data_IF_189970908180
#
_entry.id   IF_189970908180
#
_cell.length_a   1.000
_cell.length_b   1.000
_cell.length_c   1.000
_cell.angle_alpha   90.00
_cell.angle_beta   90.00
_cell.angle_gamma   90.00
#
_symmetry.space_group_name_H-M   'P 1'
#
loop_
_entity.id
_entity.type
_entity.pdbx_description
1 polymer ?
#
# COMPACT_ATOMS: atom_id res chain seq x y z
N UNK A 1 14.45 3.25 -27.82
CA UNK A 1 14.46 3.37 -26.93
C UNK A 1 13.99 4.78 -26.35
N UNK A 2 14.06 5.24 -25.08
CA UNK A 2 13.19 6.47 -24.71
C UNK A 2 14.56 7.31 -23.92
N UNK A 3 15.29 8.52 -24.66
CA UNK A 3 16.34 9.00 -23.58
C UNK A 3 15.43 9.53 -22.47
N UNK A 4 16.16 9.60 -21.35
CA UNK A 4 16.21 10.59 -20.35
C UNK A 4 17.40 11.52 -19.78
N UNK A 5 17.07 12.48 -19.40
CA UNK A 5 17.87 13.64 -19.25
C UNK A 5 18.72 12.81 -18.13
N UNK A 6 19.07 12.70 -16.96
CA UNK A 6 19.83 12.66 -16.04
C UNK A 6 20.34 10.33 -16.20
N UNK A 7 19.94 9.78 -17.10
CA UNK A 7 20.29 8.50 -17.47
C UNK A 7 21.65 7.92 -17.05
N UNK A 8 22.79 8.80 -17.26
CA UNK A 8 24.29 8.85 -17.17
C UNK A 8 24.15 8.51 -15.38
N UNK A 9 23.86 9.67 -14.74
CA UNK A 9 24.13 10.22 -12.76
C UNK A 9 23.91 8.72 -12.56
N UNK A 10 21.85 8.72 -12.78
CA UNK A 10 21.04 7.61 -12.79
C UNK A 10 22.29 6.10 -12.52
N UNK A 11 22.53 5.91 -13.63
CA UNK A 11 22.98 4.80 -13.53
C UNK A 11 24.31 4.28 -12.61
N UNK A 12 25.12 5.26 -12.72
CA UNK A 12 26.37 5.53 -11.98
C UNK A 12 26.20 5.51 -10.39
N UNK A 13 25.23 6.38 -10.25
CA UNK A 13 24.85 5.98 -8.68
C UNK A 13 24.40 4.80 -8.33
N UNK A 14 23.06 4.02 -9.34
CA UNK A 14 22.31 2.94 -8.64
C UNK A 14 23.46 1.95 -9.13
N UNK A 15 24.29 1.82 -10.04
CA UNK A 15 25.66 0.81 -10.66
C UNK A 15 26.56 0.62 -9.26
N UNK A 16 27.04 1.52 -8.81
CA UNK A 16 27.90 1.87 -7.26
C UNK A 16 27.58 1.46 -6.07
N UNK A 17 25.86 1.52 -6.15
CA UNK A 17 25.32 1.37 -4.79
C UNK A 17 25.41 0.06 -4.98
N UNK A 18 24.55 -0.81 -6.23
CA UNK A 18 24.47 -2.45 -6.57
C UNK A 18 26.03 -3.35 -6.14
N UNK A 19 26.96 -2.66 -6.74
CA UNK A 19 28.08 -2.82 -6.95
C UNK A 19 28.96 -3.10 -5.04
N UNK A 20 28.29 -1.83 -4.54
CA UNK A 20 28.94 -2.62 -2.80
C UNK A 20 28.24 -3.32 -1.93
N UNK A 21 26.59 -3.31 -3.02
CA UNK A 21 25.60 -4.41 -1.92
C UNK A 21 26.03 -5.59 -2.27
N UNK A 22 26.70 -6.01 -3.86
CA UNK A 22 27.49 -7.15 -3.87
C UNK A 22 28.37 -7.43 -3.30
N UNK A 23 29.55 -6.89 -3.50
CA UNK A 23 30.55 -6.69 -2.39
C UNK A 23 30.93 -7.29 -1.40
N UNK A 24 29.86 -6.29 -0.02
CA UNK A 24 29.60 -6.54 1.07
C UNK A 24 29.01 -8.20 1.39
N UNK A 25 27.60 -8.60 -0.08
CA UNK A 25 27.64 -9.50 0.48
C UNK A 25 28.30 -10.88 0.64
N UNK A 26 29.49 -10.64 -0.66
CA UNK A 26 30.35 -11.56 -0.62
C UNK A 26 31.30 -11.81 0.73
N UNK A 27 31.65 -10.35 0.66
CA UNK A 27 32.20 -10.47 2.05
C UNK A 27 31.74 -10.98 3.72
N UNK A 28 30.04 -10.60 3.71
CA UNK A 28 29.53 -11.45 5.00
C UNK A 28 29.72 -12.82 4.42
N UNK A 29 29.41 -13.46 3.13
CA UNK A 29 29.45 -15.55 3.03
C UNK A 29 30.52 -15.73 3.28
N UNK A 30 31.93 -15.07 3.31
CA UNK A 30 33.18 -15.68 3.21
C UNK A 30 33.78 -14.96 4.87
N UNK A 31 33.92 -14.12 5.09
CA UNK A 31 34.20 -13.46 6.34
C UNK A 31 33.29 -13.79 7.45
N UNK A 32 32.10 -13.93 7.70
CA UNK A 32 31.06 -14.07 8.56
C UNK A 32 30.52 -13.12 9.51
N UNK A 33 30.75 -11.93 8.43
CA UNK A 33 30.81 -10.26 9.09
C UNK A 33 29.51 -9.93 8.36
N UNK A 34 28.40 -9.83 8.50
CA UNK A 34 27.28 -9.68 8.17
C UNK A 34 26.99 -7.69 8.57
N UNK A 35 27.72 -7.20 9.26
CA UNK A 35 27.36 -5.86 9.56
C UNK A 35 27.62 -5.20 8.17
N UNK A 36 28.86 -4.66 7.46
CA UNK A 36 28.69 -4.02 6.31
C UNK A 36 28.02 -4.12 5.39
N UNK A 37 27.10 -5.25 5.23
CA UNK A 37 25.84 -5.23 4.31
C UNK A 37 24.84 -5.02 4.72
N UNK A 38 24.45 -4.88 6.09
CA UNK A 38 23.10 -5.08 7.11
C UNK A 38 22.79 -3.34 7.16
N UNK A 39 24.27 -2.65 7.76
CA UNK A 39 24.65 -0.76 7.03
C UNK A 39 24.11 -0.54 5.97
N UNK A 40 25.07 -1.05 4.75
CA UNK A 40 25.19 -0.86 3.40
C UNK A 40 22.88 -0.56 3.00
N UNK A 41 22.37 -1.71 3.43
CA UNK A 41 21.14 -2.38 2.96
C UNK A 41 19.72 -1.86 3.91
N UNK A 42 19.97 -1.26 5.43
CA UNK A 42 19.09 -1.10 6.43
C UNK A 42 19.59 -0.07 6.84
N UNK A 43 20.98 0.68 6.78
CA UNK A 43 21.42 1.86 7.03
C UNK A 43 21.29 2.09 8.52
N UNK A 44 21.07 1.49 9.47
CA UNK A 44 22.03 1.20 10.78
C UNK A 44 22.63 0.48 11.60
N UNK A 45 23.43 0.14 12.56
CA UNK A 45 23.69 -0.48 12.80
C UNK A 45 23.49 -2.42 13.12
N UNK A 46 24.26 -3.48 12.43
CA UNK A 46 24.20 -4.33 12.97
C UNK A 46 23.96 -4.86 14.68
N UNK A 47 22.94 -5.05 15.13
CA UNK A 47 22.56 -5.78 16.20
C UNK A 47 23.51 -7.55 16.36
N UNK A 48 22.97 -7.85 17.22
CA UNK A 48 24.00 -9.26 17.03
C UNK A 48 22.90 -10.55 16.32
N UNK A 49 22.46 -9.62 15.05
CA UNK A 49 22.36 -10.59 14.22
C UNK A 49 23.20 -11.63 13.46
N UNK A 50 22.71 -12.96 13.46
CA UNK A 50 23.89 -13.95 13.02
C UNK A 50 23.52 -13.90 11.46
N UNK A 51 25.09 -14.40 10.82
CA UNK A 51 25.29 -14.52 9.55
C UNK A 51 24.96 -15.53 9.14
N UNK A 52 23.54 -15.62 8.59
CA UNK A 52 22.81 -16.79 7.82
C UNK A 52 22.76 -16.33 6.09
N UNK A 53 22.61 -17.57 5.43
CA UNK A 53 22.48 -17.14 4.02
C UNK A 53 20.72 -16.76 4.02
N UNK A 54 19.82 -16.89 4.85
CA UNK A 54 18.55 -16.13 4.73
C UNK A 54 18.50 -14.36 5.48
N UNK A 55 19.87 -14.18 5.88
CA UNK A 55 19.94 -12.78 6.40
C UNK A 55 20.69 -12.33 5.32
N UNK A 56 21.96 -12.81 4.71
CA UNK A 56 22.20 -12.22 3.25
C UNK A 56 21.20 -12.04 2.23
N UNK A 57 20.23 -12.82 1.99
CA UNK A 57 19.35 -13.24 1.10
C UNK A 57 18.16 -12.19 0.76
N UNK A 58 17.98 -11.53 2.47
CA UNK A 58 17.31 -10.42 2.24
C UNK A 58 17.05 -9.39 2.04
N UNK A 59 19.19 -9.15 2.73
CA UNK A 59 19.41 -7.73 2.41
C UNK A 59 19.83 -7.44 1.39
N UNK A 60 20.40 -8.31 0.22
CA UNK A 60 20.49 -8.59 -0.64
C UNK A 60 19.07 -7.79 -1.53
N UNK A 61 18.08 -8.71 -1.28
CA UNK A 61 16.82 -8.39 -2.07
C UNK A 61 16.63 -6.67 -1.66
N UNK A 62 16.79 -6.27 -0.45
CA UNK A 62 16.56 -4.66 0.02
C UNK A 62 17.42 -4.10 -0.50
N UNK A 63 18.95 -4.38 -0.87
CA UNK A 63 19.68 -3.48 -1.79
C UNK A 63 19.02 -3.72 -3.51
N UNK A 64 18.77 -4.47 -3.53
CA UNK A 64 18.01 -4.87 -5.15
C UNK A 64 17.24 -3.35 -4.96
N UNK A 65 16.18 -3.64 -4.06
CA UNK A 65 15.02 -2.26 -4.39
C UNK A 65 15.22 -1.47 -4.22
N UNK A 66 16.45 -0.81 -3.27
CA UNK A 66 16.97 0.49 -3.44
C UNK A 66 17.83 0.85 -4.57
N UNK A 67 18.66 0.07 -4.76
CA UNK A 67 19.08 0.21 -6.16
C UNK A 67 17.95 0.17 -7.63
N UNK A 68 17.40 -0.12 -7.42
CA UNK A 68 15.88 0.05 -8.68
C UNK A 68 16.07 1.43 -7.71
N UNK A 69 15.01 1.92 -6.95
CA UNK A 69 14.66 3.16 -6.29
C UNK A 69 15.54 4.24 -6.72
N UNK A 70 16.68 4.26 -6.69
CA UNK A 70 17.69 5.05 -6.90
C UNK A 70 17.39 5.40 -8.69
N UNK A 71 17.68 4.19 -9.37
CA UNK A 71 18.02 4.67 -10.96
C UNK A 71 16.06 5.18 -11.42
N UNK A 72 15.34 4.76 -10.35
CA UNK A 72 14.04 5.65 -10.99
C UNK A 72 13.79 6.61 -10.38
N UNK A 73 14.48 7.13 -9.52
CA UNK A 73 14.35 8.40 -9.03
C UNK A 73 15.40 9.64 -9.59
N UNK A 74 16.41 9.16 -9.74
CA UNK A 74 17.78 9.97 -10.51
C UNK A 74 17.42 10.16 -12.19
N UNK A 75 16.84 8.66 -13.15
CA UNK A 75 17.16 8.87 -13.82
C UNK A 75 16.34 10.34 -14.91
N UNK A 76 15.54 10.94 -14.17
CA UNK A 76 14.75 12.17 -14.41
C UNK A 76 13.63 11.82 -15.32
N UNK A 77 12.96 12.93 -16.24
CA UNK A 77 12.02 13.22 -16.94
C UNK A 77 12.64 12.89 -18.17
N UNK A 78 11.94 12.24 -19.22
CA UNK A 78 11.86 11.90 -20.22
C UNK A 78 12.72 13.12 -21.34
N UNK A 79 13.69 13.22 -22.14
CA UNK A 79 14.32 14.25 -22.89
C UNK A 79 13.49 14.62 -24.09
N UNK A 80 13.36 15.93 -24.27
CA UNK A 80 12.21 16.57 -25.40
C UNK A 80 12.24 18.19 -24.79
N UNK A 81 10.95 19.01 -25.76
CA UNK A 81 10.89 20.25 -25.29
C UNK A 81 10.08 20.37 -24.10
N UNK A 82 10.19 21.12 -23.24
CA UNK A 82 9.17 20.73 -22.23
C UNK A 82 7.98 21.85 -22.48
N UNK A 83 6.59 21.85 -22.39
CA UNK A 83 5.77 22.52 -22.39
C UNK A 83 5.47 23.58 -21.06
N UNK A 84 6.06 25.37 -21.59
CA UNK A 84 6.26 25.38 -20.30
C UNK A 84 4.89 25.73 -19.36
N UNK A 85 5.24 24.65 -17.88
CA UNK A 85 4.48 24.17 -16.90
C UNK A 85 3.73 25.65 -16.47
N UNK A 86 2.58 25.71 -15.95
CA UNK A 86 1.73 26.26 -15.10
C UNK A 86 2.15 26.96 -13.57
N UNK A 87 2.40 27.50 -13.08
CA UNK A 87 3.17 28.13 -11.57
C UNK A 87 2.57 26.76 -10.62
N UNK A 88 1.23 26.34 -10.58
CA UNK A 88 0.61 25.46 -9.43
C UNK A 88 1.83 24.22 -10.14
N UNK A 89 1.75 23.65 -10.86
CA UNK A 89 2.63 22.48 -11.55
C UNK A 89 4.23 22.14 -11.64
N UNK A 90 4.66 23.45 -11.40
CA UNK A 90 5.77 23.78 -10.81
C UNK A 90 6.57 23.45 -9.42
N UNK A 91 5.40 24.52 -8.74
CA UNK A 91 5.17 23.73 -7.62
C UNK A 91 5.17 22.45 -6.43
N UNK A 92 4.21 21.72 -7.04
CA UNK A 92 3.61 20.76 -7.12
C UNK A 92 5.01 19.92 -7.21
N UNK A 93 5.39 19.90 -8.66
CA UNK A 93 6.58 19.24 -8.59
C UNK A 93 7.75 19.20 -7.97
N UNK A 94 8.14 20.49 -7.53
CA UNK A 94 9.39 20.70 -6.69
C UNK A 94 8.91 20.12 -5.16
N UNK A 95 7.88 20.57 -4.90
CA UNK A 95 7.53 19.67 -3.31
C UNK A 95 7.71 18.13 -3.65
N UNK A 96 6.88 17.47 -4.67
CA UNK A 96 7.38 15.97 -5.28
C UNK A 96 9.02 15.64 -4.95
N UNK A 97 9.82 15.97 -5.90
CA UNK A 97 11.32 16.23 -5.45
C UNK A 97 11.67 16.59 -4.41
N UNK A 98 11.59 17.67 -3.64
CA UNK A 98 12.04 17.79 -2.42
C UNK A 98 11.65 16.64 -1.29
N UNK A 99 10.31 16.03 -1.55
CA UNK A 99 9.90 14.92 -0.18
C UNK A 99 10.89 13.58 -0.88
N UNK A 100 11.02 13.27 -2.26
CA UNK A 100 11.61 12.24 -2.55
C UNK A 100 13.38 12.37 -2.23
N UNK A 101 13.06 13.46 -2.26
CA UNK A 101 14.81 13.77 -2.00
C UNK A 101 15.08 13.48 -0.12
N UNK A 102 14.45 14.07 0.24
CA UNK A 102 14.28 13.79 1.96
C UNK A 102 14.38 12.50 2.21
N UNK A 103 13.68 12.02 1.98
CA UNK A 103 12.77 10.47 2.35
C UNK A 103 14.90 9.52 1.74
N UNK A 104 15.51 9.80 0.54
CA UNK A 104 16.47 9.54 0.55
C UNK A 104 17.65 9.82 1.39
N UNK A 105 17.44 11.22 1.99
CA UNK A 105 18.54 11.98 2.44
C UNK A 105 18.23 11.31 4.11
N UNK A 106 16.94 10.76 4.43
CA UNK A 106 17.07 10.55 5.90
C UNK A 106 17.55 8.89 5.89
N UNK A 107 17.34 8.38 4.65
CA UNK A 107 17.65 6.59 4.17
C UNK A 107 19.49 6.83 4.64
N UNK A 108 20.01 7.93 4.00
CA UNK A 108 21.83 7.82 3.72
C UNK A 108 22.09 8.16 5.21
N UNK A 109 21.75 9.10 6.17
CA UNK A 109 21.80 9.61 7.43
C UNK A 109 20.45 9.17 8.40
N UNK A 110 20.97 7.91 9.00
CA UNK A 110 19.95 7.28 10.10
C UNK A 110 19.99 8.03 11.22
N UNK A 111 21.52 8.36 11.98
CA UNK A 111 21.27 9.70 13.12
C UNK A 111 20.60 11.18 13.21
N UNK A 112 20.09 11.27 11.50
CA UNK A 112 19.57 12.42 11.87
C UNK A 112 18.87 13.18 13.21
N UNK A 113 18.74 14.26 13.67
CA UNK A 113 17.86 14.80 14.34
C UNK A 113 16.59 14.76 14.17
N UNK A 114 15.88 14.90 15.11
CA UNK A 114 13.79 14.51 14.92
C UNK A 114 13.52 15.82 13.28
N UNK A 115 14.41 16.93 13.29
CA UNK A 115 13.69 17.74 12.66
C UNK A 115 13.25 17.46 11.10
N UNK A 116 14.06 16.52 10.40
CA UNK A 116 14.01 16.35 8.77
C UNK A 116 12.50 15.21 9.07
N UNK A 117 12.37 14.85 10.07
CA UNK A 117 11.41 13.91 9.80
C UNK A 117 9.76 14.87 9.72
N UNK A 118 9.90 16.00 10.70
CA UNK A 118 9.06 17.10 10.75
C UNK A 118 8.58 17.79 9.37
N UNK A 119 10.19 18.20 9.06
CA UNK A 119 10.35 18.65 7.54
C UNK A 119 9.65 18.41 6.71
N UNK A 120 10.09 16.46 6.31
CA UNK A 120 9.37 15.59 5.33
C UNK A 120 7.74 15.64 5.23
N UNK A 121 7.52 15.64 6.65
CA UNK A 121 5.76 15.14 6.84
C UNK A 121 4.86 16.92 6.60
N UNK A 122 5.93 18.25 6.23
CA UNK A 122 5.29 19.22 6.24
C UNK A 122 5.48 19.37 5.19
N UNK A 123 6.13 18.85 4.03
CA UNK A 123 6.92 19.04 2.62
C UNK A 123 5.62 18.28 2.13
N UNK A 124 5.52 17.17 2.51
CA UNK A 124 4.27 16.19 2.09
C UNK A 124 2.55 16.34 2.37
N UNK A 125 2.48 16.97 3.35
CA UNK A 125 1.27 18.27 3.56
C UNK A 125 1.11 19.11 2.61
N UNK A 126 2.34 19.65 1.97
CA UNK A 126 2.56 20.75 1.15
C UNK A 126 2.24 19.54 -0.27
N UNK A 127 2.23 18.79 -1.02
CA UNK A 127 2.38 18.07 -2.17
C UNK A 127 0.63 17.42 -1.18
N UNK A 128 0.10 17.36 -0.59
CA UNK A 128 -1.57 17.00 -0.33
C UNK A 128 -1.62 18.12 -0.94
N UNK A 129 -1.95 19.30 -0.81
CA UNK A 129 -2.35 20.27 -0.83
C UNK A 129 -2.27 20.88 -2.20
N UNK A 130 -1.22 20.47 -2.58
CA UNK A 130 -1.08 20.89 -4.30
C UNK A 130 -1.31 20.34 -4.94
N UNK A 131 -1.53 19.15 -4.49
CA UNK A 131 -2.54 17.80 -5.18
C UNK A 131 -3.91 18.58 -6.00
N UNK A 132 -4.62 19.18 -4.77
CA UNK A 132 -6.05 19.77 -4.78
C UNK A 132 -6.63 20.23 -5.95
N UNK A 133 -5.85 21.06 -6.58
CA UNK A 133 -6.75 21.16 -8.62
C UNK A 133 -6.76 20.28 -9.18
N UNK A 134 -5.77 18.73 -8.58
CA UNK A 134 -5.97 17.61 -9.62
C UNK A 134 -7.31 16.92 -8.91
N UNK A 135 -7.33 16.64 -7.67
CA UNK A 135 -8.14 16.34 -7.40
C UNK A 135 -9.85 16.73 -7.31
N UNK A 136 -9.79 18.16 -7.08
CA UNK A 136 -11.41 18.55 -7.70
C UNK A 136 -11.77 18.53 -9.34
N UNK A 137 -10.83 18.66 -9.39
CA UNK A 137 -11.16 18.00 -11.07
C UNK A 137 -11.64 16.92 -11.64
N UNK A 138 -10.90 15.63 -10.35
CA UNK A 138 -11.25 14.24 -11.11
C UNK A 138 -12.41 13.70 -9.71
N UNK A 139 -12.17 13.98 -8.68
CA UNK A 139 -12.95 13.47 -7.68
C UNK A 139 -13.82 14.21 -6.74
N UNK A 140 -15.21 13.62 -6.41
CA UNK A 140 -16.23 14.63 -6.03
C UNK A 140 -15.87 15.11 -4.44
N UNK A 141 -15.05 13.67 -3.74
CA UNK A 141 -14.96 14.70 -2.30
C UNK A 141 -13.14 14.66 -1.96
N UNK A 142 -12.84 15.40 -2.96
CA UNK A 142 -11.55 16.55 -3.12
C UNK A 142 -11.32 17.20 -1.82
N UNK A 143 -12.44 17.90 -1.51
CA UNK A 143 -11.88 18.29 0.13
C UNK A 143 -11.63 17.68 0.95
N UNK A 144 -12.11 16.28 1.32
CA UNK A 144 -12.02 16.02 2.35
C UNK A 144 -10.61 14.54 1.97
N UNK A 145 -10.82 14.41 0.96
CA UNK A 145 -9.41 14.03 0.51
C UNK A 145 -8.00 14.50 1.08
N UNK A 146 -8.28 16.16 0.19
CA UNK A 146 -7.39 17.26 1.02
C UNK A 146 -7.11 17.22 2.20
N UNK A 147 -8.04 17.17 3.17
CA UNK A 147 -8.09 17.26 4.63
C UNK A 147 -7.49 16.31 5.38
N UNK A 148 -7.56 14.88 4.72
CA UNK A 148 -7.26 13.74 5.36
C UNK A 148 -5.65 13.82 5.19
N UNK A 149 -5.36 14.12 3.84
CA UNK A 149 -4.09 13.94 3.73
C UNK A 149 -2.83 15.19 4.41
N UNK A 150 -3.49 16.04 4.45
CA UNK A 150 -2.72 17.14 5.48
C UNK A 150 -2.84 16.55 6.95
N UNK A 151 -4.17 15.99 7.40
CA UNK A 151 -4.49 15.50 8.55
C UNK A 151 -3.38 14.36 8.73
N UNK A 152 -2.59 13.52 8.28
CA UNK A 152 -2.56 12.80 8.06
C UNK A 152 -0.79 13.00 8.25
N UNK A 153 -0.44 13.72 8.16
CA UNK A 153 0.85 14.36 7.61
C UNK A 153 1.25 14.96 8.60
N UNK A 154 0.37 16.19 9.22
CA UNK A 154 0.79 16.66 10.35
C UNK A 154 0.30 15.91 11.88
N UNK A 155 -0.35 14.83 11.78
CA UNK A 155 -0.20 13.89 12.92
C UNK A 155 1.03 12.96 12.76
N UNK A 156 1.64 12.41 11.72
CA UNK A 156 2.71 12.29 11.76
C UNK A 156 3.92 13.32 12.37
N UNK A 157 4.08 14.23 11.66
CA UNK A 157 5.22 15.57 12.69
C UNK A 157 4.97 15.65 14.17
N UNK A 158 3.64 15.63 14.69
CA UNK A 158 3.30 15.28 15.90
C UNK A 158 3.65 14.65 16.39
N UNK A 159 3.76 13.08 16.57
CA UNK A 159 4.09 12.05 16.87
C UNK A 159 5.72 12.46 16.80
N UNK A 160 6.26 12.82 15.77
CA UNK A 160 7.97 12.91 15.93
C UNK A 160 8.21 13.98 16.75
N UNK A 161 7.46 15.17 17.03
CA UNK A 161 7.42 16.07 17.98
C UNK A 161 7.42 15.77 19.41
N UNK A 162 6.34 14.92 19.84
CA UNK A 162 5.91 14.37 21.01
C UNK A 162 6.73 13.48 21.49
N UNK A 163 7.23 12.54 20.48
CA UNK A 163 8.19 11.36 21.09
C UNK A 163 9.31 11.91 21.46
N UNK A 164 10.15 12.75 20.96
CA UNK A 164 11.30 13.69 20.77
C UNK A 164 11.52 14.28 22.61
N UNK A 165 10.56 15.09 22.16
CA UNK A 165 10.14 16.32 23.82
C UNK A 165 9.42 15.13 25.08
N UNK A 166 8.75 14.34 25.01
CA UNK A 166 8.27 14.23 25.57
C UNK A 166 6.91 14.73 25.89
N UNK A 167 6.21 15.29 25.44
CA UNK A 167 5.56 16.18 25.23
C UNK A 167 3.88 15.22 24.80
N UNK A 168 3.25 14.92 26.21
CA UNK A 168 2.16 14.38 26.31
C UNK A 168 0.78 15.14 26.40
N UNK A 169 0.92 16.52 25.56
CA UNK A 169 -0.50 16.79 25.35
C UNK A 169 -1.79 16.45 25.19
N UNK A 170 -1.51 14.96 24.20
CA UNK A 170 -2.42 14.06 24.37
C UNK A 170 -1.37 12.96 24.97
N UNK A 171 -2.62 11.96 25.56
CA UNK A 171 -1.36 10.62 25.49
C UNK A 171 -1.31 10.08 24.47
N UNK A 172 0.20 10.08 24.40
CA UNK A 172 0.84 9.46 22.93
C UNK A 172 0.16 7.96 22.70
N UNK A 173 -0.18 7.30 23.54
CA UNK A 173 -1.04 6.21 23.75
C UNK A 173 -2.72 6.18 23.45
N UNK A 174 -2.82 7.25 22.79
CA UNK A 174 -4.35 7.24 22.29
C UNK A 174 -4.85 6.82 20.93
N UNK A 175 -5.49 5.43 20.94
CA UNK A 175 -5.78 4.94 19.53
C UNK A 175 -6.46 5.78 19.28
N UNK A 176 -7.10 6.35 19.24
CA UNK A 176 -7.82 7.62 18.43
C UNK A 176 -7.16 8.14 17.42
N UNK A 177 -5.70 8.77 17.73
CA UNK A 177 -5.34 9.95 16.97
C UNK A 177 -4.11 8.85 15.60
N UNK A 178 -3.88 7.67 16.10
CA UNK A 178 -3.41 6.83 15.72
C UNK A 178 -3.90 6.30 14.64
N UNK A 179 -5.26 5.84 15.05
CA UNK A 179 -6.18 5.43 13.80
C UNK A 179 -6.67 6.47 12.98
N UNK A 180 -7.07 7.18 13.22
CA UNK A 180 -7.45 8.80 12.35
C UNK A 180 -6.07 8.69 11.07
N UNK A 181 -5.20 8.66 11.58
CA UNK A 181 -3.75 8.85 11.23
C UNK A 181 -3.82 7.68 9.56
N UNK A 182 -3.59 6.69 10.42
CA UNK A 182 -3.96 5.31 9.44
C UNK A 182 -5.10 4.65 8.58
N UNK A 183 -6.44 5.79 8.94
CA UNK A 183 -7.10 5.86 8.04
C UNK A 183 -7.21 7.09 6.92
N UNK A 184 -6.78 8.52 7.50
CA UNK A 184 -6.76 8.93 7.05
C UNK A 184 -6.00 9.29 5.34
N UNK A 185 -4.49 8.86 5.59
CA UNK A 185 -3.31 8.36 4.83
C UNK A 185 -3.11 7.75 3.59
N UNK A 186 -4.22 6.58 4.04
CA UNK A 186 -4.79 5.50 2.58
C UNK A 186 -5.91 5.76 2.46
N UNK A 187 -6.61 7.10 2.70
CA UNK A 187 -7.60 7.28 1.77
C UNK A 187 -7.52 8.63 1.15
N UNK A 188 -6.45 9.38 1.32
CA UNK A 188 -6.08 10.36 0.74
C UNK A 188 -5.24 9.98 -0.33
N UNK A 189 -4.49 9.11 -0.24
CA UNK A 189 -3.61 8.17 -1.31
C UNK A 189 -4.16 7.63 -2.36
N UNK A 190 -5.68 6.74 -1.98
CA UNK A 190 -6.58 6.01 -3.03
C UNK A 190 -7.06 7.05 -2.93
N UNK A 191 -7.49 8.32 -3.19
CA UNK A 191 -7.77 9.01 -4.03
C UNK A 191 -7.36 10.37 -5.02
N UNK A 192 -5.88 10.67 -4.17
CA UNK A 192 -5.16 10.96 -5.55
C UNK A 192 -4.90 9.85 -6.60
N UNK A 193 -4.66 8.66 -5.85
CA UNK A 193 -4.08 7.32 -7.59
C UNK A 193 -5.23 7.45 -8.48
N UNK A 194 -6.53 7.61 -7.58
CA UNK A 194 -7.49 7.90 -8.71
C UNK A 194 -7.80 8.97 -9.72
N UNK A 195 -7.54 9.69 -9.15
CA UNK A 195 -6.87 11.32 -9.90
C UNK A 195 -6.10 11.17 -10.86
N UNK A 196 -4.87 10.84 -10.49
CA UNK A 196 -3.63 10.51 -11.63
C UNK A 196 -4.14 9.87 -12.39
N UNK A 197 -5.08 8.39 -12.04
CA UNK A 197 -5.09 7.81 -12.90
C UNK A 197 -6.31 8.36 -13.98
N UNK A 198 -7.48 9.49 -13.89
CA UNK A 198 -7.92 9.72 -14.41
C UNK A 198 -7.52 11.16 -15.15
N UNK A 199 -6.34 12.03 -14.68
CA UNK A 199 -6.19 13.33 -15.10
C UNK A 199 -5.14 13.09 -16.45
N UNK A 200 -4.75 11.59 -17.12
CA UNK A 200 -4.09 11.19 -18.16
C UNK A 200 -2.55 11.94 -18.42
N UNK A 201 -2.43 12.37 -17.53
CA UNK A 201 -0.98 12.92 -17.52
C UNK A 201 0.35 12.14 -16.63
N UNK A 202 -0.38 11.90 -15.68
CA UNK A 202 0.55 10.86 -15.18
C UNK A 202 0.09 9.23 -15.91
N UNK A 203 1.68 8.47 -15.72
CA UNK A 203 1.55 7.09 -16.14
C UNK A 203 1.05 6.21 -15.69
N UNK A 204 0.48 4.73 -16.68
CA UNK A 204 -0.29 3.81 -15.71
C UNK A 204 1.04 3.41 -14.82
N UNK A 205 1.92 3.08 -15.09
CA UNK A 205 3.08 2.36 -13.87
C UNK A 205 3.51 3.47 -13.19
N UNK A 206 3.72 4.41 -13.16
CA UNK A 206 3.40 5.41 -11.88
C UNK A 206 2.26 5.25 -10.67
N UNK A 207 0.69 5.33 -11.60
CA UNK A 207 0.10 4.94 -10.60
C UNK A 207 -0.07 3.52 -10.08
N UNK A 208 0.55 2.51 -10.61
CA UNK A 208 0.55 1.22 -10.51
C UNK A 208 1.62 1.29 -9.79
N UNK A 209 2.70 1.87 -9.15
CA UNK A 209 3.75 1.60 -8.45
C UNK A 209 3.39 2.77 -6.69
N UNK A 210 2.19 3.45 -6.74
CA UNK A 210 1.38 3.97 -5.84
C UNK A 210 0.54 3.42 -5.44
N UNK A 211 -0.49 2.03 -6.30
CA UNK A 211 -1.03 1.45 -5.99
C UNK A 211 -0.23 0.35 -4.73
N UNK A 212 0.58 -0.28 -5.47
CA UNK A 212 1.56 -1.03 -4.58
C UNK A 212 1.91 -0.58 -3.25
N UNK A 213 2.37 0.85 -3.35
CA UNK A 213 2.38 1.38 -1.87
C UNK A 213 1.72 1.42 -1.15
N UNK A 214 0.48 2.00 -1.56
CA UNK A 214 -0.89 1.70 -1.21
C UNK A 214 -1.28 0.25 -0.52
N UNK A 215 -0.99 -0.48 -1.18
CA UNK A 215 -1.35 -2.19 -0.24
C UNK A 215 0.21 -2.86 -0.32
N UNK A 216 1.30 -2.23 0.28
CA UNK A 216 2.85 -2.85 0.44
C UNK A 216 2.66 -3.19 1.96
N UNK A 217 1.46 -2.89 2.80
CA UNK A 217 1.71 -3.23 4.00
C UNK A 217 0.43 -4.44 4.11
N UNK A 218 -0.41 -4.82 3.45
CA UNK A 218 -1.11 -5.84 3.08
C UNK A 218 -0.25 -6.95 2.14
N UNK A 219 0.74 -6.80 1.56
CA UNK A 219 1.16 -7.69 0.74
C UNK A 219 2.31 -8.68 1.14
N UNK A 220 3.17 -7.17 2.35
CA UNK A 220 4.36 -7.64 2.87
C UNK A 220 3.47 -8.59 4.40
N UNK A 221 2.74 -8.19 4.81
CA UNK A 221 2.30 -9.26 6.10
C UNK A 221 2.63 -10.61 5.62
N UNK A 222 2.63 -11.13 5.00
CA UNK A 222 2.30 -12.41 4.89
C UNK A 222 4.12 -12.82 4.74
N UNK A 223 4.80 -11.87 4.59
CA UNK A 223 6.17 -12.09 4.83
C UNK A 223 6.86 -11.93 5.62
N UNK A 224 6.14 -10.71 6.67
CA UNK A 224 6.84 -10.44 7.91
C UNK A 224 6.55 -12.14 8.62
N UNK A 225 4.86 -12.54 8.97
CA UNK A 225 4.57 -13.95 9.60
C UNK A 225 5.61 -14.97 9.08
N UNK A 226 5.78 -15.09 7.65
CA UNK A 226 6.53 -16.01 7.54
C UNK A 226 8.04 -15.89 8.20
N UNK A 227 8.55 -14.79 8.19
CA UNK A 227 9.91 -14.62 8.82
C UNK A 227 10.12 -14.50 10.43
N UNK A 228 8.56 -13.72 11.28
CA UNK A 228 8.70 -13.91 12.31
C UNK A 228 8.45 -15.87 13.21
N UNK A 229 8.31 -16.45 11.83
CA UNK A 229 8.43 -18.47 12.56
C UNK A 229 9.67 -18.46 12.48
N UNK A 230 10.66 -17.90 12.23
CA UNK A 230 12.00 -18.14 11.73
C UNK A 230 13.01 -17.63 12.62
N UNK A 231 12.98 -18.42 13.70
CA UNK A 231 14.09 -18.11 14.98
C UNK A 231 15.14 -16.85 14.25
N UNK A 232 15.44 -15.85 14.83
CA UNK A 232 16.67 -15.16 14.51
C UNK A 232 16.60 -13.99 13.76
N UNK A 233 15.40 -13.69 13.18
CA UNK A 233 14.64 -12.55 12.41
C UNK A 233 13.91 -11.58 13.33
N UNK A 234 14.23 -10.60 13.84
CA UNK A 234 14.20 -9.84 14.94
C UNK A 234 13.58 -8.68 14.08
N UNK A 235 14.57 -8.24 13.24
CA UNK A 235 14.46 -6.38 12.51
C UNK A 235 13.78 -6.90 11.08
N UNK A 236 12.85 -8.17 10.71
CA UNK A 236 12.17 -8.07 9.38
C UNK A 236 10.73 -6.95 9.33
N UNK A 237 10.48 -6.45 10.39
CA UNK A 237 9.45 -4.72 10.45
C UNK A 237 10.16 -3.79 10.38
N UNK A 238 11.41 -3.58 10.42
CA UNK A 238 12.16 -2.28 9.65
C UNK A 238 12.18 -2.61 8.16
N UNK A 239 12.90 -3.99 7.91
CA UNK A 239 12.57 -4.44 6.25
C UNK A 239 11.25 -3.99 5.87
N UNK A 240 10.27 -4.09 6.30
CA UNK A 240 8.40 -3.92 6.05
C UNK A 240 8.96 -2.65 5.51
N UNK A 241 8.90 -1.48 6.58
CA UNK A 241 8.48 -0.23 6.49
C UNK A 241 9.29 0.27 5.60
N UNK A 242 10.88 -0.04 5.40
CA UNK A 242 11.93 0.60 4.01
C UNK A 242 11.19 0.36 3.20
N UNK A 243 10.33 -0.86 3.03
CA UNK A 243 10.20 -1.43 1.16
C UNK A 243 8.98 -0.27 1.14
N UNK A 244 8.25 0.23 2.16
CA UNK A 244 6.86 1.10 2.26
C UNK A 244 7.07 2.40 1.91
N UNK A 245 8.65 2.96 2.51
CA UNK A 245 9.05 4.07 2.31
C UNK A 245 9.66 4.27 0.90
N UNK A 246 10.00 3.56 0.36
CA UNK A 246 11.37 3.04 -1.13
C UNK A 246 9.69 3.45 -1.72
N UNK A 247 8.89 3.05 -1.96
CA UNK A 247 7.33 2.41 -2.86
C UNK A 247 7.10 4.05 -3.18
N UNK A 248 6.96 4.96 -1.56
CA UNK A 248 6.60 5.98 -1.43
C UNK A 248 7.63 7.15 -2.58
N UNK A 249 8.07 7.00 -2.21
CA UNK A 249 9.94 8.02 -2.45
C UNK A 249 10.02 7.68 -4.03
N UNK A 250 9.83 6.26 -4.75
CA UNK A 250 9.44 6.07 -6.45
C UNK A 250 8.31 6.73 -6.57
N UNK A 251 7.64 6.69 -6.01
CA UNK A 251 5.88 7.35 -6.68
C UNK A 251 6.10 8.44 -6.77
N UNK A 252 6.64 9.48 -5.75
CA UNK A 252 6.58 10.49 -5.73
C UNK A 252 7.50 11.29 -6.84
N UNK A 253 8.79 10.87 -6.73
CA UNK A 253 9.90 11.31 -8.12
C UNK A 253 9.53 11.09 -9.46
N UNK A 254 8.93 9.84 -9.81
CA UNK A 254 8.23 9.50 -10.92
C UNK A 254 6.76 10.53 -11.30
N UNK A 255 5.95 10.92 -10.06
CA UNK A 255 4.96 11.83 -10.60
C UNK A 255 5.31 12.90 -10.34
N UNK A 256 6.68 13.05 -10.18
CA UNK A 256 7.11 14.72 -10.66
C UNK A 256 7.81 14.63 -11.96
N UNK A 257 8.13 13.57 -12.68
CA UNK A 257 8.80 12.98 -13.83
C UNK A 257 8.13 13.38 -14.79
N UNK A 258 6.58 12.68 -14.52
CA UNK A 258 5.40 12.62 -15.45
C UNK A 258 4.82 13.78 -15.79
N UNK A 259 4.71 14.67 -14.24
CA UNK A 259 4.47 16.13 -14.77
C UNK A 259 5.23 17.26 -15.42
N UNK A 260 6.90 16.33 -15.54
CA UNK A 260 7.46 17.48 -16.47
C UNK A 260 7.45 17.05 -17.84
N UNK A 261 7.17 15.77 -17.95
CA UNK A 261 7.17 14.81 -19.28
C UNK A 261 5.91 15.73 -20.84
N UNK A 262 7.16 16.34 -21.72
CA UNK A 262 6.85 16.57 -23.21
C UNK A 262 5.82 16.43 -23.49
N UNK A 263 5.44 15.11 -23.44
CA UNK A 263 4.18 14.23 -23.82
C UNK A 263 2.59 14.61 -23.01
N UNK A 264 2.88 15.08 -21.33
CA UNK A 264 1.59 15.38 -20.63
C UNK A 264 0.74 16.47 -21.02
N UNK A 265 -0.25 16.08 -21.41
CA UNK A 265 -1.59 16.76 -21.72
C UNK A 265 -2.20 16.59 -20.95
N UNK A 266 -3.26 17.33 -20.06
CA UNK A 266 -4.20 16.90 -19.24
C UNK A 266 -5.62 16.27 -20.43
N UNK A 267 -5.70 14.99 -20.20
CA UNK A 267 -7.25 14.84 -20.41
C UNK A 267 -8.50 15.61 -21.03
N UNK A 268 -8.49 15.87 -21.78
CA UNK A 268 -10.30 17.01 -21.82
C UNK A 268 -10.83 16.43 -20.98
N UNK A 269 -11.08 17.35 -20.15
CA UNK A 269 -12.05 17.56 -19.24
C UNK A 269 -13.23 16.86 -20.01
N UNK A 270 -13.95 16.08 -19.13
CA UNK A 270 -15.33 15.11 -19.77
C UNK A 270 -16.38 16.35 -19.61
N UNK A 271 -16.83 16.61 -20.52
CA UNK A 271 -17.86 17.41 -21.02
C UNK A 271 -18.73 17.78 -19.61
N UNK A 272 -18.59 18.40 -18.59
CA UNK A 272 -19.70 18.74 -17.28
C UNK A 272 -20.83 18.83 -17.41
N UNK A 273 -21.51 17.53 -17.87
CA UNK A 273 -23.14 17.56 -18.31
C UNK A 273 -23.41 19.00 -18.71
N UNK A 274 -23.02 19.08 -19.71
CA UNK A 274 -24.19 20.25 -20.30
C UNK A 274 -25.57 19.08 -20.88
N UNK A 275 -26.44 19.63 -19.98
CA UNK A 275 -27.89 19.30 -20.05
C UNK A 275 -27.88 19.15 -21.60
N UNK A 276 -28.06 17.97 -21.69
CA UNK A 276 -28.62 18.13 -23.56
C UNK A 276 -29.91 19.43 -24.22
N UNK A 277 -29.46 19.99 -24.99
CA UNK A 277 -30.59 20.90 -25.79
C UNK A 277 -31.02 19.70 -26.34
N UNK A 278 -32.35 19.60 -26.16
CA UNK A 278 -32.92 18.12 -26.70
C UNK A 278 -33.06 17.46 -28.14
N UNK A 279 -32.61 16.11 -28.34
CA UNK A 279 -32.31 15.92 -29.44
C UNK A 279 -32.21 16.45 -30.96
N UNK A 280 -30.68 15.67 -31.02
CA UNK A 280 -30.11 15.22 -32.13
C UNK A 280 -29.69 13.99 -32.26
N UNK A 281 -30.65 13.35 -32.76
CA UNK A 281 -30.14 12.34 -32.77
C UNK A 281 -29.91 11.70 -34.27
N UNK A 282 -28.59 11.71 -34.30
CA UNK A 282 -27.63 11.55 -35.38
C UNK A 282 -26.89 9.74 -34.59
N UNK A 283 -27.45 9.24 -35.64
CA UNK A 283 -26.60 7.65 -35.69
C UNK A 283 -25.17 7.71 -35.93
N UNK A 284 -24.28 7.75 -34.94
CA UNK A 284 -22.85 8.04 -35.69
C UNK A 284 -22.40 6.25 -35.41
N UNK A 285 -21.77 5.73 -36.75
CA UNK A 285 -21.35 4.36 -36.50
C UNK A 285 -20.75 3.79 -36.19
N UNK A 286 -20.56 2.89 -35.34
CA UNK A 286 -20.05 2.52 -34.03
C UNK A 286 -18.35 1.43 -35.37
N UNK A 287 -17.79 2.39 -34.83
CA UNK A 287 -16.28 1.75 -35.48
C UNK A 287 -15.77 0.74 -34.70
N UNK A 288 -16.29 -0.67 -34.78
CA UNK A 288 -15.30 -1.92 -33.79
C UNK A 288 -13.75 -2.03 -34.00
N UNK A 289 -13.38 -1.40 -33.69
CA UNK A 289 -11.98 -1.41 -33.56
C UNK A 289 -11.36 -2.36 -32.06
N UNK A 290 -11.04 -4.12 -32.72
CA UNK A 290 -10.43 -4.42 -32.53
C UNK A 290 -9.31 -4.65 -30.82
N UNK A 291 -10.16 -4.25 -29.91
CA UNK A 291 -9.30 -4.41 -28.50
C UNK A 291 -9.98 -5.72 -27.44
N UNK A 292 -9.51 -6.51 -28.47
CA UNK A 292 -10.14 -7.96 -27.63
C UNK A 292 -9.20 -8.58 -26.25
N UNK A 293 -8.52 -8.01 -25.75
CA UNK A 293 -7.27 -8.39 -25.20
C UNK A 293 -7.98 -7.94 -23.98
N UNK A 294 -8.67 -6.49 -23.15
CA UNK A 294 -9.10 -6.14 -22.02
C UNK A 294 -9.61 -7.65 -21.52
N UNK A 295 -10.78 -7.88 -22.04
CA UNK A 295 -11.45 -8.99 -21.47
C UNK A 295 -10.97 -10.28 -20.71
N UNK A 296 -9.93 -11.05 -21.30
CA UNK A 296 -9.57 -12.30 -20.90
C UNK A 296 -8.12 -11.63 -19.07
N UNK A 297 -7.92 -10.56 -19.37
CA UNK A 297 -7.20 -10.40 -18.03
C UNK A 297 -7.90 -10.01 -17.09
N UNK A 298 -9.43 -9.39 -17.64
CA UNK A 298 -10.57 -9.14 -16.30
C UNK A 298 -10.90 -10.77 -15.93
N UNK A 299 -11.43 -11.25 -16.72
CA UNK A 299 -11.58 -12.81 -16.34
C UNK A 299 -10.51 -13.54 -15.38
N UNK A 300 -8.85 -13.28 -15.60
CA UNK A 300 -8.20 -13.98 -14.95
C UNK A 300 -7.84 -13.29 -13.78
N UNK A 301 -8.22 -11.74 -13.68
CA UNK A 301 -8.53 -11.03 -12.18
C UNK A 301 -9.61 -11.55 -11.52
N UNK A 302 -10.55 -11.66 -11.65
CA UNK A 302 -11.71 -11.97 -11.12
C UNK A 302 -11.83 -13.76 -10.33
N UNK A 303 -11.06 -14.79 -11.35
CA UNK A 303 -11.13 -15.91 -11.24
C UNK A 303 -10.06 -15.95 -9.83
N UNK A 304 -8.77 -15.16 -10.03
CA UNK A 304 -7.52 -15.65 -9.15
C UNK A 304 -8.40 -14.68 -7.38
N UNK A 305 -8.66 -13.96 -8.05
CA UNK A 305 -9.79 -12.82 -6.56
C UNK A 305 -10.86 -14.30 -5.77
N UNK A 306 -11.45 -14.48 -6.42
CA UNK A 306 -12.65 -16.30 -6.20
C UNK A 306 -11.62 -17.39 -5.66
N UNK A 307 -10.28 -18.02 -6.57
CA UNK A 307 -9.56 -18.70 -5.74
C UNK A 307 -9.25 -18.39 -4.30
N UNK A 308 -8.60 -17.23 -4.53
CA UNK A 308 -8.09 -16.69 -3.33
C UNK A 308 -8.99 -16.67 -2.03
N UNK A 309 -10.20 -16.68 -2.58
CA UNK A 309 -11.53 -16.50 -1.15
C UNK A 309 -11.36 -18.17 -1.04
N UNK A 310 -11.77 -18.73 -1.87
CA UNK A 310 -12.27 -19.93 -1.48
C UNK A 310 -11.16 -21.07 -0.83
N UNK A 311 -10.22 -20.50 -1.31
CA UNK A 311 -8.92 -21.72 -0.66
C UNK A 311 -9.15 -21.94 0.89
N UNK A 312 -9.30 -20.76 1.89
CA UNK A 312 -9.57 -21.30 3.09
C UNK A 312 -10.69 -21.71 3.49
N UNK A 313 -11.83 -21.33 2.71
CA UNK A 313 -12.97 -21.85 3.37
C UNK A 313 -13.22 -23.07 2.69
N UNK A 314 -12.68 -23.75 1.62
CA UNK A 314 -12.34 -24.97 1.50
C UNK A 314 -11.76 -25.93 2.08
N UNK A 315 -10.39 -25.65 2.65
CA UNK A 315 -9.71 -26.17 3.77
C UNK A 315 -10.36 -26.03 5.66
N UNK A 316 -11.37 -24.88 5.81
CA UNK A 316 -12.15 -24.96 6.39
C UNK A 316 -13.07 -26.26 6.38
N UNK A 317 -14.14 -26.11 5.58
CA UNK A 317 -15.19 -27.04 5.56
C UNK A 317 -14.63 -28.33 5.15
N UNK A 318 -13.15 -28.71 4.41
CA UNK A 318 -12.64 -30.27 4.74
C UNK A 318 -12.47 -30.34 6.31
N UNK A 319 -12.31 -30.03 6.81
CA UNK A 319 -12.20 -30.30 8.32
C UNK A 319 -13.01 -30.54 9.18
N UNK A 320 -14.60 -30.42 8.70
CA UNK A 320 -16.36 -29.96 9.13
C UNK A 320 -16.40 -28.26 9.85
N UNK A 321 -15.48 -27.74 9.62
CA UNK A 321 -16.16 -26.22 9.77
C UNK A 321 -16.57 -25.35 9.32
N UNK A 322 -17.75 -24.43 9.51
CA UNK A 322 -18.65 -24.10 8.93
C UNK A 322 -17.96 -22.46 9.48
N UNK A 323 -17.21 -22.37 10.34
CA UNK A 323 -16.66 -20.80 10.85
C UNK A 323 -16.05 -20.50 10.52
N UNK A 324 -15.48 -19.18 10.17
CA UNK A 324 -14.58 -18.63 10.38
C UNK A 324 -13.12 -18.49 10.87
N UNK A 325 -13.26 -17.23 11.66
CA UNK A 325 -12.48 -17.17 13.08
C UNK A 325 -13.13 -17.78 14.64
N UNK A 326 -14.49 -18.03 14.76
CA UNK A 326 -14.85 -19.37 16.35
C UNK A 326 -14.56 -20.44 15.64
N UNK A 327 -13.66 -20.87 16.43
CA UNK A 327 -14.54 -21.86 17.62
C UNK A 327 -13.83 -20.68 18.48
N UNK A 328 -13.14 -19.49 18.71
CA UNK A 328 -12.57 -18.86 19.64
C UNK A 328 -12.62 -17.23 20.58
N UNK A 329 -13.81 -17.04 19.18
CA UNK A 329 -14.22 -15.59 19.46
C UNK A 329 -15.65 -15.52 19.77
N UNK A 330 -15.37 -15.81 20.83
CA UNK A 330 -17.26 -15.34 21.70
C UNK A 330 -17.29 -14.03 21.16
N UNK A 331 -18.30 -13.32 20.77
CA UNK A 331 -19.09 -12.23 20.47
C UNK A 331 -18.57 -11.29 21.77
N UNK A 332 -17.94 -10.37 21.96
CA UNK A 332 -17.76 -8.93 23.13
C UNK A 332 -19.13 -9.26 24.05
N UNK A 333 -18.74 -9.66 24.93
CA UNK A 333 -19.97 -9.57 26.16
C UNK A 333 -20.83 -8.59 26.27
N UNK A 334 -20.55 -7.71 26.13
CA UNK A 334 -20.98 -5.93 25.78
C UNK A 334 -21.68 -6.18 24.48
N UNK A 335 -21.62 -6.63 23.35
CA UNK A 335 -22.29 -6.36 22.17
C UNK A 335 -23.77 -6.58 21.84
N UNK A 336 -24.51 -8.20 23.24
CA UNK A 336 -25.99 -8.43 22.88
C UNK A 336 -26.06 -9.44 22.06
N UNK A 337 -27.41 -9.96 22.42
CA UNK A 337 -27.66 -11.15 21.64
C UNK A 337 -27.29 -10.96 20.08
N UNK A 338 -28.05 -9.60 19.54
CA UNK A 338 -28.57 -9.38 18.31
C UNK A 338 -26.99 -9.06 17.48
N UNK A 339 -26.18 -8.82 18.17
CA UNK A 339 -24.60 -8.89 17.37
C UNK A 339 -23.87 -9.58 17.56
N UNK A 340 -24.15 -10.81 18.57
CA UNK A 340 -23.60 -12.20 18.76
C UNK A 340 -24.24 -13.14 17.55
N UNK A 341 -25.25 -12.83 17.17
CA UNK A 341 -26.06 -13.32 16.02
C UNK A 341 -25.81 -13.10 14.33
N UNK A 342 -25.57 -11.59 14.47
CA UNK A 342 -24.71 -10.92 13.26
C UNK A 342 -23.19 -11.00 13.42
N UNK A 343 -22.63 -11.19 14.10
CA UNK A 343 -21.51 -11.81 13.99
C UNK A 343 -21.14 -13.43 13.92
N UNK A 344 -22.02 -14.13 14.37
CA UNK A 344 -22.16 -16.03 13.93
C UNK A 344 -22.17 -15.91 12.30
N UNK A 345 -23.21 -14.88 11.51
CA UNK A 345 -23.65 -15.07 10.56
C UNK A 345 -22.78 -14.29 9.39
N UNK A 346 -21.99 -13.49 10.15
CA UNK A 346 -20.85 -12.85 9.06
C UNK A 346 -19.48 -14.02 9.09
N UNK A 347 -19.39 -14.58 9.77
CA UNK A 347 -18.01 -15.59 9.77
C UNK A 347 -18.75 -16.77 9.43
N UNK A 348 -20.11 -17.18 9.79
CA UNK A 348 -20.64 -18.47 8.66
C UNK A 348 -20.62 -18.29 7.29
N UNK A 349 -20.93 -16.50 6.88
CA UNK A 349 -20.72 -16.14 5.50
C UNK A 349 -19.72 -16.40 4.88
N UNK A 350 -18.66 -15.67 5.59
CA UNK A 350 -17.20 -16.32 5.63
C UNK A 350 -16.56 -17.57 5.35
N UNK A 351 -16.97 -17.86 6.26
CA UNK A 351 -16.25 -19.77 6.44
C UNK A 351 -16.59 -20.13 5.12
N UNK A 352 -18.25 -20.32 4.93
CA UNK A 352 -18.68 -21.19 4.08
C UNK A 352 -18.47 -20.43 2.11
N UNK A 353 -17.32 -19.77 2.03
CA UNK A 353 -16.67 -18.97 0.24
C UNK A 353 -17.59 -17.82 0.71
N UNK A 354 -18.85 -17.58 1.48
CA UNK A 354 -19.91 -16.39 0.65
C UNK A 354 -19.07 -15.07 -0.21
N UNK A 355 -17.90 -14.55 0.24
CA UNK A 355 -17.21 -13.89 -0.51
C UNK A 355 -16.39 -13.89 -1.49
N UNK A 356 -16.27 -14.72 -1.90
CA UNK A 356 -16.02 -15.50 -3.54
C UNK A 356 -17.61 -15.99 -4.04
N UNK A 357 -18.28 -15.97 -3.68
CA UNK A 357 -19.61 -15.90 -4.54
C UNK A 357 -20.35 -14.86 -4.88
N UNK A 358 -19.62 -13.86 -3.76
CA UNK A 358 -20.04 -12.25 -4.73
C UNK A 358 -19.06 -11.41 -5.58
N UNK A 359 -17.91 -12.04 -5.28
CA UNK A 359 -16.74 -11.58 -6.44
C UNK A 359 -17.20 -11.80 -7.78
N UNK A 360 -17.53 -13.65 -7.57
CA UNK A 360 -18.34 -14.05 -8.78
C UNK A 360 -20.09 -13.11 -9.49
N UNK A 361 -20.56 -12.85 -8.42
CA UNK A 361 -22.00 -12.62 -9.10
C UNK A 361 -21.36 -11.05 -9.21
N UNK A 362 -20.43 -9.97 -8.75
CA UNK A 362 -19.81 -8.85 -8.83
C UNK A 362 -19.18 -8.95 -10.21
N UNK A 363 -18.83 -10.17 -11.10
CA UNK A 363 -18.44 -10.50 -12.51
C UNK A 363 -19.11 -10.49 -13.77
N UNK A 364 -20.48 -11.03 -12.99
CA UNK A 364 -21.03 -11.76 -13.69
C UNK A 364 -22.47 -10.60 -13.25
N UNK A 365 -22.39 -9.82 -12.59
CA UNK A 365 -23.36 -8.52 -12.56
C UNK A 365 -22.90 -6.96 -13.23
N UNK A 366 -23.87 -6.50 -13.18
CA UNK A 366 -24.01 -4.93 -13.39
C UNK A 366 -22.97 -4.05 -12.27
N UNK A 367 -22.76 -2.58 -12.53
CA UNK A 367 -21.88 -1.65 -11.46
C UNK A 367 -22.56 -1.86 -10.24
N UNK A 368 -23.69 -1.88 -9.81
CA UNK A 368 -24.17 -2.34 -8.24
C UNK A 368 -23.74 -3.67 -8.25
N UNK A 369 -23.78 -4.65 -8.53
CA UNK A 369 -23.27 -5.75 -7.71
C UNK A 369 -21.86 -5.68 -7.21
N UNK A 370 -21.19 -5.62 -8.44
CA UNK A 370 -19.57 -5.04 -8.06
C UNK A 370 -19.42 -3.89 -7.08
N UNK A 371 -20.54 -2.85 -6.59
CA UNK A 371 -20.18 -2.10 -5.68
C UNK A 371 -20.36 -2.60 -4.03
N UNK A 372 -21.46 -3.77 -4.49
CA UNK A 372 -22.07 -4.10 -3.35
C UNK A 372 -21.14 -5.52 -2.75
N UNK A 373 -20.68 -5.97 -3.95
CA UNK A 373 -19.54 -7.05 -3.21
C UNK A 373 -18.43 -6.33 -2.76
N UNK A 374 -17.85 -5.67 -3.52
CA UNK A 374 -16.61 -4.75 -2.36
C UNK A 374 -16.84 -4.21 -1.41
N UNK A 375 -17.97 -3.42 -1.08
CA UNK A 375 -18.66 -3.13 0.08
C UNK A 375 -18.44 -4.05 1.04
N UNK A 376 -19.14 -5.43 0.89
CA UNK A 376 -19.20 -6.36 1.93
C UNK A 376 -17.99 -6.86 1.96
N UNK A 377 -17.03 -7.16 0.74
CA UNK A 377 -15.17 -7.59 1.25
C UNK A 377 -14.72 -6.54 2.02
N UNK A 378 -15.24 -5.44 1.82
CA UNK A 378 -14.24 -4.51 2.78
C UNK A 378 -14.93 -4.31 4.13
N UNK A 379 -16.48 -4.94 4.40
CA UNK A 379 -16.73 -4.60 5.90
C UNK A 379 -16.05 -6.37 6.46
N UNK A 380 -16.02 -7.29 5.65
CA UNK A 380 -15.54 -8.55 5.80
C UNK A 380 -13.96 -8.51 6.32
N UNK A 381 -13.22 -7.69 6.02
CA UNK A 381 -11.63 -7.38 5.83
C UNK A 381 -11.67 -6.82 7.37
N UNK A 382 -12.63 -5.85 7.55
CA UNK A 382 -12.57 -5.06 8.83
C UNK A 382 -13.35 -5.88 9.58
N UNK A 383 -14.41 -6.37 9.95
CA UNK A 383 -14.29 -6.97 10.72
C UNK A 383 -13.61 -8.20 11.52
N UNK A 384 -12.53 -9.04 10.43
CA UNK A 384 -11.85 -9.87 10.46
C UNK A 384 -10.44 -8.94 11.10
N UNK A 385 -9.89 -7.39 10.78
CA UNK A 385 -9.05 -6.75 11.46
C UNK A 385 -9.36 -6.23 13.00
N UNK A 386 -10.49 -6.05 12.81
CA UNK A 386 -11.20 -5.40 14.37
C UNK A 386 -10.99 -7.08 14.88
N UNK A 387 -11.04 -8.04 14.58
CA UNK A 387 -11.17 -9.29 15.39
C UNK A 387 -9.85 -9.49 15.95
N UNK A 388 -8.69 -9.48 15.10
CA UNK A 388 -7.25 -9.47 14.98
C UNK A 388 -6.90 -8.70 16.01
N UNK A 389 -7.36 -7.34 15.95
CA UNK A 389 -7.02 -6.33 16.80
C UNK A 389 -7.33 -6.20 18.43
N UNK A 390 -8.18 -7.12 18.45
CA UNK A 390 -9.14 -7.47 19.79
C UNK A 390 -8.60 -8.11 20.43
N UNK A 391 -7.65 -9.31 20.10
CA UNK A 391 -6.88 -10.52 19.90
C UNK A 391 -5.75 -9.88 20.40
N UNK A 392 -4.78 -9.06 19.77
CA UNK A 392 -3.29 -8.36 19.87
C UNK A 392 -3.45 -7.07 20.87
N UNK A 393 -4.60 -6.66 21.22
CA UNK A 393 -4.61 -6.00 22.45
C UNK A 393 -3.43 -6.18 23.65
N UNK A 394 -4.06 -7.48 24.49
CA UNK A 394 -2.95 -8.09 24.98
C UNK A 394 -1.86 -8.26 24.40
N UNK A 395 -1.44 -8.43 23.10
CA UNK A 395 0.15 -8.57 22.99
C UNK A 395 0.72 -6.77 22.73
N UNK A 396 0.18 -5.97 22.79
CA UNK A 396 0.67 -5.14 22.46
C UNK A 396 1.14 -4.46 24.59
N UNK A 397 -0.66 -4.45 25.17
CA UNK A 397 0.13 -3.97 26.61
C UNK A 397 0.94 -5.11 27.33
N UNK A 398 1.19 -5.87 26.92
CA UNK A 398 2.22 -7.04 27.89
C UNK A 398 3.90 -7.34 27.41
N UNK A 399 4.47 -6.81 27.96
CA UNK A 399 6.10 -6.88 27.67
C UNK A 399 6.48 -7.82 28.21
N UNK A 400 5.66 -8.61 29.24
CA UNK A 400 5.78 -9.68 29.88
C UNK A 400 5.94 -11.30 29.60
N UNK A 401 4.69 -11.25 28.25
CA UNK A 401 4.64 -12.48 27.37
C UNK A 401 5.80 -12.75 26.70
N UNK A 402 6.80 -12.54 26.77
CA UNK A 402 7.99 -13.39 25.69
C UNK A 402 8.45 -13.91 26.65
N UNK A 403 8.41 -14.51 27.95
CA UNK A 403 9.07 -15.26 28.50
C UNK A 403 8.10 -16.64 28.41
N UNK A 404 6.78 -16.62 28.00
CA UNK A 404 5.89 -17.99 27.66
C UNK A 404 6.16 -18.44 26.08
N UNK A 405 6.83 -19.85 26.22
CA UNK A 405 6.86 -20.41 24.34
C UNK A 405 5.98 -20.54 24.06
N UNK A 406 6.83 -20.48 22.61
CA UNK A 406 6.21 -19.66 21.68
C UNK A 406 5.21 -20.54 21.03
N UNK A 407 4.88 -22.16 21.59
CA UNK A 407 3.65 -23.03 20.92
C UNK A 407 2.35 -22.65 21.55
N UNK A 408 1.79 -21.55 22.46
CA UNK A 408 1.01 -21.76 23.13
C UNK A 408 0.21 -20.06 22.77
N UNK A 409 1.19 -18.79 21.78
CA UNK A 409 0.70 -17.72 21.47
C UNK A 409 -0.15 -17.17 20.35
N UNK A 410 0.06 -18.18 19.44
CA UNK A 410 -0.52 -18.06 18.38
C UNK A 410 -1.64 -19.45 17.98
N UNK A 411 -1.68 -20.16 18.67
CA UNK A 411 -2.73 -21.14 18.64
C UNK A 411 -2.54 -21.79 17.82
N UNK A 412 -1.00 -21.68 17.21
CA UNK A 412 -0.52 -22.58 16.37
C UNK A 412 -0.88 -24.44 16.63
N UNK A 413 -1.01 -24.87 17.89
CA UNK A 413 -1.15 -26.50 18.11
C UNK A 413 -2.42 -26.71 17.90
N UNK A 414 -3.41 -26.03 17.93
CA UNK A 414 -5.15 -26.24 18.14
C UNK A 414 -5.80 -25.86 16.67
N UNK A 415 -5.38 -27.01 15.40
CA UNK A 415 -6.61 -27.33 14.90
C UNK A 415 -7.03 -26.37 13.71
N UNK A 416 -7.38 -25.21 13.43
CA UNK A 416 -8.13 -24.57 12.52
C UNK A 416 -6.25 -23.77 11.66
N UNK A 417 -6.38 -24.42 10.24
CA UNK A 417 -5.36 -24.40 9.13
C UNK A 417 -5.70 -22.91 8.68
N UNK A 418 -6.04 -21.86 8.70
CA UNK A 418 -6.05 -20.69 8.12
C UNK A 418 -6.46 -19.47 8.95
N UNK A 419 -5.13 -19.28 8.99
CA UNK A 419 -5.21 -17.50 9.75
C UNK A 419 -6.24 -16.64 9.28
N UNK A 420 -6.62 -16.02 10.53
CA UNK A 420 -7.91 -14.92 10.09
C UNK A 420 -7.10 -13.91 9.18
N UNK A 421 -6.41 -13.27 9.53
CA UNK A 421 -5.47 -12.70 8.51
C UNK A 421 -4.86 -12.70 7.29
N UNK A 422 -4.45 -14.36 6.70
CA UNK A 422 -4.86 -14.61 5.78
C UNK A 422 -6.11 -14.25 4.76
N UNK A 423 -7.22 -14.36 5.88
CA UNK A 423 -8.82 -14.16 4.83
C UNK A 423 -8.89 -12.30 5.01
N UNK A 424 -8.08 -11.54 5.76
CA UNK A 424 -8.34 -10.17 5.39
C UNK A 424 -7.75 -9.72 4.39
N UNK A 425 -6.56 -10.10 4.52
CA UNK A 425 -5.54 -9.90 2.84
C UNK A 425 -6.65 -10.44 1.76
N UNK A 426 -6.91 -11.49 1.89
CA UNK A 426 -7.70 -12.11 0.84
C UNK A 426 -9.12 -11.24 0.25
N UNK A 427 -9.78 -10.98 1.32
CA UNK A 427 -10.77 -9.54 1.17
C UNK A 427 -10.39 -8.77 0.76
N UNK A 428 -9.54 -7.78 0.98
CA UNK A 428 -8.72 -6.82 0.66
C UNK A 428 -8.51 -6.19 -1.13
N UNK A 429 -7.42 -7.47 -0.77
CA UNK A 429 -7.10 -8.08 -2.69
C UNK A 429 -7.94 -8.27 -3.35
N UNK A 430 -8.81 -9.15 -3.10
CA UNK A 430 -10.38 -9.09 -3.66
C UNK A 430 -11.25 -7.99 -4.16
N UNK A 431 -11.07 -6.48 -3.20
CA UNK A 431 -11.95 -5.56 -3.17
C UNK A 431 -10.94 -4.97 -4.20
N UNK A 432 -10.20 -4.39 -4.16
CA UNK A 432 -8.81 -3.88 -5.06
C UNK A 432 -9.33 -4.85 -6.55
N UNK A 433 -8.66 -5.43 -6.67
CA UNK A 433 -9.09 -6.38 -8.06
C UNK A 433 -10.73 -6.49 -8.59
N UNK A 434 -11.42 -6.22 -7.75
CA UNK A 434 -13.25 -5.70 -8.68
C UNK A 434 -13.01 -4.36 -8.69
N UNK A 435 -12.51 -3.38 -7.43
CA UNK A 435 -12.63 -1.84 -8.45
C UNK A 435 -11.51 -2.09 -9.40
N UNK A 436 -10.59 -2.47 -9.57
CA UNK A 436 -9.48 -2.25 -10.43
C UNK A 436 -10.23 -2.85 -12.12
N UNK A 437 -11.01 -4.18 -12.07
CA UNK A 437 -11.37 -4.49 -13.06
C UNK A 437 -12.89 -3.35 -13.63
N UNK A 438 -13.28 -2.73 -12.60
CA UNK A 438 -14.56 -1.70 -12.70
C UNK A 438 -14.00 -0.65 -13.24
N UNK A 439 -12.66 0.17 -12.99
CA UNK A 439 -12.19 0.99 -13.79
C UNK A 439 -11.72 0.84 -15.48
N UNK A 440 -11.18 -0.44 -15.52
CA UNK A 440 -10.72 -0.98 -16.78
C UNK A 440 -11.75 -1.20 -17.61
N UNK A 441 -12.83 -1.82 -17.46
CA UNK A 441 -13.97 -1.99 -18.30
C UNK A 441 -14.43 -0.78 -19.50
N UNK A 442 -14.09 -0.41 -20.22
CA UNK A 442 -14.38 0.79 -21.20
C UNK A 442 -16.22 0.96 -20.86
N UNK A 443 -16.31 2.33 -20.83
CA UNK A 443 -18.06 2.59 -20.73
C UNK A 443 -18.67 2.12 -22.21
N UNK A 444 -19.23 0.78 -22.49
CA UNK A 444 -20.34 0.64 -23.31
C UNK A 444 -21.09 1.82 -23.36
#
# INVERSE_FOLDING_TARGET
MRRYRSAVPALLAAGGYATAVAVTAVLAVTGGDIGPLWRLTLLHEAGDAAVTWQNVLVLVAMGAVMTWALWQCLRGPVAGARPAPGRGVRWLRTAMYASAAMSLLYALLPDWPWWPAVADALVLAAVALLLGPVLRRTVRLADLALASGVLAHLVGAYHTVSDEFGWRLWPSSDPVVTWVAAVAGPYWLAMVLVAQWRDGRFRRSTVGIGVAHLLSPLLLLPVVLLFALVDGFGDVEDGVSWVFDVLLTVWLARSAHDLADPGARPAPSPPLLAVPPALVMEPRPAARTGLAVPSRLFAWTGLAACVMLLAPATVNLLRGNSLWLTPRVEAPPWAGETAGLLWRAVETFAGVGGPAVLVLLALLGGRVAAGAAMGVLLLTAAGGAAGLVFFLEPFWTGLTWFNRPAGDVLGLRSGTPVSAMWFVTACVCAAVLLWWARIVRPRR
#
